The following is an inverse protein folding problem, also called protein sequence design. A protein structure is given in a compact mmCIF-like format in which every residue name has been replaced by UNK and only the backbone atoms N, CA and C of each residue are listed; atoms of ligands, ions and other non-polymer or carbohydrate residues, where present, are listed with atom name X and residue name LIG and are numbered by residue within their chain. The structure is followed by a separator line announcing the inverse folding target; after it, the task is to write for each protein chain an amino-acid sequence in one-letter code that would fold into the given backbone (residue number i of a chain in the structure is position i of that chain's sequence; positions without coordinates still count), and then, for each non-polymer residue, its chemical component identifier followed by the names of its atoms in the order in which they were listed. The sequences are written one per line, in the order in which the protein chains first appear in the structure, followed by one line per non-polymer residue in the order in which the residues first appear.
data_IF_863269281287
#
_entry.id   IF_863269281287
#
_cell.length_a   1.000
_cell.length_b   1.000
_cell.length_c   1.000
_cell.angle_alpha   90.00
_cell.angle_beta   90.00
_cell.angle_gamma   90.00
#
_symmetry.space_group_name_H-M   'P 1'
#
loop_
_entity.id
_entity.type
_entity.pdbx_description
1 polymer ?
#
# COMPACT_ATOMS: atom_id res chain seq x y z
N UNK A 1 -40.55 -62.79 -25.01
CA UNK A 1 -41.32 -61.95 -25.25
C UNK A 1 -41.67 -61.13 -23.54
N UNK A 2 -42.98 -60.43 -23.52
CA UNK A 2 -42.58 -59.59 -22.34
C UNK A 2 -41.75 -58.51 -21.66
N UNK A 3 -41.62 -57.17 -22.15
CA UNK A 3 -41.67 -56.15 -21.62
C UNK A 3 -42.13 -55.20 -20.76
N UNK A 4 -41.55 -55.55 -19.28
CA UNK A 4 -42.32 -53.87 -18.75
C UNK A 4 -41.82 -52.62 -18.55
N UNK A 5 -42.70 -51.86 -18.98
CA UNK A 5 -42.78 -50.24 -19.20
C UNK A 5 -43.06 -49.92 -17.50
N UNK A 6 -42.16 -49.25 -16.91
CA UNK A 6 -42.43 -48.24 -15.90
C UNK A 6 -42.41 -46.74 -16.05
N UNK A 7 -43.86 -46.08 -16.33
CA UNK A 7 -44.02 -44.80 -16.89
C UNK A 7 -44.07 -44.07 -14.91
N UNK A 8 -43.01 -42.89 -14.97
CA UNK A 8 -43.19 -42.35 -13.78
C UNK A 8 -43.41 -40.90 -14.35
N UNK A 9 -44.60 -40.46 -13.72
CA UNK A 9 -45.09 -39.13 -13.82
C UNK A 9 -44.88 -38.13 -12.80
N UNK A 10 -43.46 -37.12 -13.21
CA UNK A 10 -43.30 -36.37 -12.55
C UNK A 10 -44.61 -34.80 -12.77
N UNK A 11 -45.62 -34.84 -11.18
CA UNK A 11 -46.17 -33.37 -11.07
C UNK A 11 -45.19 -32.29 -11.29
N UNK A 12 -45.59 -31.20 -11.90
CA UNK A 12 -45.29 -30.08 -12.02
C UNK A 12 -46.27 -28.94 -11.23
N UNK A 13 -46.51 -28.88 -10.59
CA UNK A 13 -47.13 -27.65 -9.51
C UNK A 13 -46.45 -26.27 -9.68
N UNK A 14 -47.27 -25.24 -10.16
CA UNK A 14 -46.99 -23.50 -9.72
C UNK A 14 -47.30 -23.17 -9.22
N UNK A 15 -46.19 -22.21 -9.36
CA UNK A 15 -46.25 -20.27 -9.01
C UNK A 15 -46.38 -20.26 -7.51
N UNK A 16 -44.99 -19.53 -7.09
CA UNK A 16 -45.75 -18.38 -5.92
C UNK A 16 -45.24 -17.24 -6.29
N UNK A 17 -45.62 -15.88 -6.32
CA UNK A 17 -44.95 -14.93 -6.76
C UNK A 17 -44.90 -13.86 -5.42
N UNK A 18 -43.62 -13.19 -5.86
CA UNK A 18 -43.24 -11.70 -5.14
C UNK A 18 -42.98 -11.55 -3.67
N UNK A 19 -41.88 -10.65 -3.39
CA UNK A 19 -41.94 -9.06 -3.60
C UNK A 19 -40.68 -8.76 -4.30
N UNK A 20 -40.42 -7.42 -5.36
CA UNK A 20 -39.98 -6.55 -5.69
C UNK A 20 -38.65 -6.17 -4.00
N UNK A 21 -37.96 -6.25 -4.40
CA UNK A 21 -36.65 -5.42 -2.91
C UNK A 21 -35.78 -4.62 -3.42
N UNK A 22 -36.07 -3.34 -2.79
CA UNK A 22 -35.25 -2.02 -2.92
C UNK A 22 -33.96 -1.76 -2.77
N UNK A 23 -33.61 -1.38 -3.97
CA UNK A 23 -32.41 -0.32 -4.74
C UNK A 23 -31.85 0.28 -3.38
N UNK A 24 -30.80 0.04 -2.36
CA UNK A 24 -30.21 0.90 -1.73
C UNK A 24 -28.86 0.98 -2.29
N UNK A 25 -28.33 2.49 -2.15
CA UNK A 25 -26.95 3.18 -2.64
C UNK A 25 -25.96 2.46 -1.83
N UNK A 26 -24.86 1.45 -2.29
CA UNK A 26 -23.87 1.35 -1.64
C UNK A 26 -23.02 2.42 -1.06
N UNK A 27 -22.72 2.92 0.37
CA UNK A 27 -21.82 3.77 0.78
C UNK A 27 -20.45 3.73 0.34
N UNK A 28 -20.04 5.11 0.61
CA UNK A 28 -18.70 4.88 -0.11
C UNK A 28 -17.21 4.07 1.14
N UNK A 29 -17.83 3.73 1.92
CA UNK A 29 -16.45 3.03 3.27
C UNK A 29 -15.97 2.12 3.24
N UNK A 30 -16.43 0.94 2.13
CA UNK A 30 -16.18 -0.30 2.08
C UNK A 30 -14.76 -0.38 0.96
N UNK A 31 -14.23 0.46 0.27
CA UNK A 31 -13.32 0.32 -0.67
C UNK A 31 -11.65 0.40 -0.11
N UNK A 32 -11.87 0.77 0.88
CA UNK A 32 -10.44 0.76 1.97
C UNK A 32 -9.85 -0.48 2.26
N UNK A 33 -10.09 -1.79 1.89
CA UNK A 33 -9.58 -3.34 2.52
C UNK A 33 -8.96 -3.66 1.49
N UNK A 34 -8.84 -3.47 0.56
CA UNK A 34 -7.94 -4.08 -0.37
C UNK A 34 -6.44 -3.80 -0.76
N UNK A 35 -6.06 -2.53 -0.63
CA UNK A 35 -4.93 -2.24 -0.74
C UNK A 35 -3.60 -2.37 -0.23
N UNK A 36 -3.65 -3.28 0.84
CA UNK A 36 -2.58 -3.42 1.85
C UNK A 36 -1.78 -5.07 1.53
N UNK A 37 -1.86 -5.59 0.66
CA UNK A 37 -1.58 -7.24 0.45
C UNK A 37 -0.53 -6.93 -0.26
N UNK A 38 -0.57 -6.43 -1.35
CA UNK A 38 1.00 -6.59 -1.95
C UNK A 38 2.46 -5.29 -1.82
N UNK A 39 2.93 -4.72 -0.75
CA UNK A 39 3.77 -4.29 -0.04
C UNK A 39 5.08 -5.42 0.76
N UNK A 40 5.05 -6.66 0.39
CA UNK A 40 5.77 -6.98 1.24
C UNK A 40 7.16 -7.82 0.63
N UNK A 41 7.62 -7.37 0.44
CA UNK A 41 8.84 -8.20 -0.21
C UNK A 41 10.39 -7.02 -0.54
N UNK A 42 10.12 -5.80 0.77
CA UNK A 42 10.89 -4.76 0.24
C UNK A 42 11.60 -4.73 1.74
N UNK A 43 12.79 -4.90 2.14
CA UNK A 43 13.30 -4.62 3.73
C UNK A 43 12.70 -3.34 4.52
N UNK A 44 12.08 -3.25 5.61
CA UNK A 44 11.07 -2.64 6.72
C UNK A 44 11.65 -1.12 6.48
N UNK A 45 11.88 -0.62 4.98
CA UNK A 45 11.71 0.93 5.08
C UNK A 45 10.75 1.81 5.81
N UNK A 46 11.16 2.22 6.96
CA UNK A 46 10.27 2.80 7.76
C UNK A 46 9.29 4.16 6.48
N UNK A 47 7.76 3.78 7.10
CA UNK A 47 7.66 5.24 5.51
C UNK A 47 7.94 6.18 6.69
N UNK A 48 8.78 7.36 5.78
CA UNK A 48 8.86 8.98 6.30
C UNK A 48 7.68 9.71 7.10
N UNK A 49 6.39 9.17 7.43
CA UNK A 49 5.69 9.48 7.41
C UNK A 49 5.21 9.70 9.78
N UNK A 50 5.16 11.06 9.59
CA UNK A 50 4.66 11.29 10.53
C UNK A 50 3.72 10.29 11.60
N UNK A 51 3.56 10.36 13.23
CA UNK A 51 2.47 9.66 13.53
C UNK A 51 1.45 10.44 13.68
N UNK A 52 0.00 9.92 13.29
CA UNK A 52 -1.12 10.31 13.04
C UNK A 52 -1.65 10.24 14.85
N UNK A 53 -2.46 11.11 14.87
CA UNK A 53 -2.76 11.69 16.32
C UNK A 53 -4.13 10.25 17.22
N UNK A 54 -4.81 9.19 16.32
CA UNK A 54 -5.11 7.96 16.25
C UNK A 54 -3.99 6.94 17.03
N UNK A 55 -2.98 6.87 15.90
CA UNK A 55 -1.77 6.28 16.03
C UNK A 55 -0.76 6.20 17.40
N UNK A 56 -0.95 7.87 17.84
CA UNK A 56 -0.31 8.51 19.24
C UNK A 56 -0.93 8.23 20.73
N UNK A 57 -2.63 8.01 20.20
CA UNK A 57 -3.55 7.82 21.49
C UNK A 57 -3.14 6.49 21.63
N UNK A 58 -3.56 4.97 20.42
CA UNK A 58 -3.30 4.13 20.98
C UNK A 58 -1.80 3.44 21.38
N UNK A 59 -0.67 4.29 20.86
CA UNK A 59 0.80 3.67 21.63
C UNK A 59 0.63 4.43 23.17
N UNK A 60 -0.15 5.53 23.60
CA UNK A 60 0.15 6.26 24.73
C UNK A 60 -0.98 4.97 25.80
N UNK A 61 -2.13 4.83 25.30
CA UNK A 61 -2.80 3.56 26.27
C UNK A 61 -2.38 2.12 26.25
N UNK A 62 -0.64 1.97 25.82
CA UNK A 62 0.27 0.78 26.30
C UNK A 62 -0.41 -0.25 25.37
N UNK A 63 -0.14 -1.20 25.36
CA UNK A 63 0.33 -2.68 24.62
C UNK A 63 0.55 -3.55 25.49
N UNK A 64 -0.94 -3.97 25.46
CA UNK A 64 -0.78 -6.14 26.12
C UNK A 64 -0.39 -6.83 25.16
N UNK A 65 0.01 -6.53 23.99
CA UNK A 65 0.37 -7.46 23.39
C UNK A 65 2.29 -7.89 23.51
N UNK A 66 2.46 -9.24 23.76
CA UNK A 66 3.79 -9.36 24.43
C UNK A 66 4.83 -9.44 23.20
N UNK A 67 4.65 -9.22 22.00
CA UNK A 67 5.16 -8.88 20.57
C UNK A 67 5.74 -7.73 20.11
N UNK A 68 6.66 -7.41 19.08
CA UNK A 68 6.99 -6.07 18.32
C UNK A 68 6.82 -6.70 17.07
N UNK A 69 5.70 -6.24 16.42
CA UNK A 69 5.21 -5.89 15.30
C UNK A 69 6.05 -5.15 14.22
N UNK A 70 5.32 -3.84 14.82
CA UNK A 70 6.03 -2.35 14.33
C UNK A 70 7.44 -1.13 15.11
N UNK A 71 7.67 -0.96 14.36
CA UNK A 71 8.03 0.23 15.51
C UNK A 71 7.86 1.89 15.26
N UNK A 72 6.49 1.57 14.91
CA UNK A 72 5.88 3.39 14.92
C UNK A 72 6.05 4.01 16.41
N UNK A 73 5.99 3.64 17.54
CA UNK A 73 6.83 3.95 18.58
C UNK A 73 7.82 5.10 18.31
N UNK A 74 9.12 4.18 17.69
CA UNK A 74 10.27 4.82 17.32
C UNK A 74 10.51 6.08 16.68
N UNK A 75 8.80 6.53 15.78
CA UNK A 75 9.09 7.70 15.11
C UNK A 75 8.86 9.21 15.99
N UNK A 76 9.72 10.30 15.05
CA UNK A 76 9.99 11.35 15.51
C UNK A 76 8.39 12.00 15.34
N UNK A 77 7.72 11.76 16.85
CA UNK A 77 6.76 12.61 16.80
C UNK A 77 6.49 14.10 16.82
N UNK A 78 5.02 14.20 16.03
CA UNK A 78 5.10 15.88 15.36
C UNK A 78 5.32 16.60 16.64
N UNK A 79 5.98 17.88 16.55
CA UNK A 79 5.81 19.06 17.24
C UNK A 79 4.81 19.57 17.62
N UNK A 80 3.74 19.78 17.20
CA UNK A 80 2.37 19.97 17.86
C UNK A 80 2.24 19.00 18.74
N UNK A 81 2.15 17.52 18.59
CA UNK A 81 2.05 16.71 19.86
C UNK A 81 2.69 16.93 21.13
N UNK A 82 4.00 17.00 20.54
CA UNK A 82 4.89 17.39 21.77
C UNK A 82 4.74 18.36 22.90
N UNK A 83 3.95 19.66 22.11
CA UNK A 83 3.60 21.00 22.73
C UNK A 83 2.19 21.34 23.48
N UNK A 84 1.10 19.96 23.05
CA UNK A 84 -0.15 20.22 23.58
C UNK A 84 -0.60 19.88 25.07
N UNK A 85 -0.02 20.66 25.71
CA UNK A 85 -0.27 21.03 27.38
C UNK A 85 0.83 22.12 27.48
N UNK A 86 -0.02 23.34 26.47
CA UNK A 86 0.59 24.58 27.46
C UNK A 86 -1.01 25.39 27.36
N UNK A 87 -1.52 24.77 26.63
CA UNK A 87 -2.95 25.86 26.46
C UNK A 87 -4.10 25.45 27.02
N UNK A 88 -4.32 26.27 28.38
CA UNK A 88 -5.49 26.73 28.36
C UNK A 88 -6.73 26.57 29.24
N UNK A 89 -6.35 25.85 30.55
CA UNK A 89 -7.88 25.86 31.12
C UNK A 89 -7.02 25.39 32.74
N UNK A 90 -6.26 24.65 32.93
CA UNK A 90 -5.40 24.75 34.45
C UNK A 90 -4.70 25.68 35.50
N UNK A 91 -5.38 26.74 35.91
CA UNK A 91 -4.89 27.61 36.94
C UNK A 91 -4.39 26.63 38.21
N UNK A 92 -3.58 26.09 37.86
CA UNK A 92 -3.07 24.85 39.42
C UNK A 92 -1.36 24.68 38.94
N UNK A 93 -0.45 25.35 39.74
CA UNK A 93 1.01 25.13 39.67
C UNK A 93 1.47 24.97 38.86
N UNK A 94 2.49 25.93 38.35
CA UNK A 94 3.68 25.20 37.89
C UNK A 94 4.67 24.53 38.54
N UNK A 95 4.72 24.05 39.38
CA UNK A 95 5.59 23.09 39.72
C UNK A 95 4.93 21.44 39.30
N UNK A 96 3.54 21.49 38.89
CA UNK A 96 3.33 20.28 38.84
C UNK A 96 3.51 19.75 37.16
N UNK A 97 4.39 19.55 36.86
CA UNK A 97 5.25 18.68 35.74
C UNK A 97 4.56 17.65 35.23
N UNK A 98 2.89 17.53 35.10
CA UNK A 98 2.44 16.33 34.70
C UNK A 98 2.17 15.85 32.60
N UNK A 99 3.02 16.88 32.37
CA UNK A 99 3.42 16.42 31.16
C UNK A 99 4.35 14.73 31.42
N UNK A 100 3.50 14.07 29.83
CA UNK A 100 4.17 12.71 30.20
C UNK A 100 5.65 13.15 29.45
N UNK A 101 6.61 12.80 30.18
CA UNK A 101 7.92 13.30 29.66
C UNK A 101 8.49 11.99 28.87
N UNK A 102 8.16 12.15 27.41
CA UNK A 102 8.30 11.28 26.95
C UNK A 102 10.03 11.26 26.46
N UNK A 103 10.79 9.91 26.94
CA UNK A 103 12.23 10.42 26.56
C UNK A 103 12.50 10.12 24.92
N UNK A 104 13.53 11.05 24.66
CA UNK A 104 14.25 10.85 23.53
C UNK A 104 14.81 9.69 22.58
N UNK A 105 14.97 8.78 23.85
CA UNK A 105 15.66 7.17 23.73
C UNK A 105 14.84 6.15 23.74
N UNK A 106 13.84 5.46 23.22
CA UNK A 106 13.12 4.67 22.88
C UNK A 106 13.22 3.27 23.02
N UNK A 107 13.02 2.75 23.81
CA UNK A 107 13.23 0.89 23.80
C UNK A 107 12.45 0.07 22.33
N UNK A 108 13.69 0.05 21.72
CA UNK A 108 13.49 -0.71 20.64
C UNK A 108 13.09 -1.93 20.56
N UNK A 109 13.64 -2.99 21.21
CA UNK A 109 13.16 -4.17 21.11
C UNK A 109 13.10 -4.50 22.93
N UNK A 110 12.12 -4.56 23.10
CA UNK A 110 11.33 -4.76 24.51
C UNK A 110 11.76 -5.95 25.48
N UNK A 111 11.93 -6.19 26.27
CA UNK A 111 12.66 -7.31 27.04
C UNK A 111 11.91 -7.71 27.98
N UNK A 112 10.99 -7.15 27.98
CA UNK A 112 9.99 -7.02 29.26
C UNK A 112 8.53 -7.11 28.61
N UNK A 113 7.83 -7.84 29.16
CA UNK A 113 6.66 -7.84 27.82
C UNK A 113 5.35 -8.12 28.87
N UNK A 114 4.15 -7.96 28.85
CA UNK A 114 3.06 -8.27 29.42
C UNK A 114 2.67 -9.45 29.36
N UNK A 115 2.88 -10.59 31.08
CA UNK A 115 2.73 -11.52 30.88
C UNK A 115 3.75 -12.16 32.08
N UNK A 116 4.82 -11.62 32.13
CA UNK A 116 6.24 -11.44 32.58
C UNK A 116 6.11 -10.92 33.95
N UNK A 117 6.82 -12.06 34.59
CA UNK A 117 6.92 -11.39 36.00
C UNK A 117 8.36 -10.71 36.62
N UNK A 118 8.55 -9.01 37.19
CA UNK A 118 9.36 -8.98 37.58
C UNK A 118 9.23 -7.87 39.08
N UNK A 119 10.24 -7.73 39.25
CA UNK A 119 9.96 -7.21 40.78
C UNK A 119 10.67 -5.78 40.37
N UNK A 120 10.19 -4.40 41.01
CA UNK A 120 10.83 -3.09 40.86
C UNK A 120 11.97 -2.69 41.43
N UNK A 121 13.22 -2.54 41.24
CA UNK A 121 14.20 -2.16 42.03
C UNK A 121 14.18 -1.07 43.15
N UNK A 122 14.75 -0.99 43.88
CA UNK A 122 14.71 -0.08 45.37
C UNK A 122 13.45 0.73 45.60
N UNK A 123 11.91 0.32 45.45
CA UNK A 123 10.44 -0.01 45.60
C UNK A 123 9.90 -1.23 46.92
N UNK A 124 9.42 -1.16 47.52
CA UNK A 124 8.39 -2.17 47.61
C UNK A 124 8.88 -3.55 47.74
N UNK A 125 10.69 -3.54 48.36
CA UNK A 125 11.51 -5.00 48.26
C UNK A 125 11.08 -6.07 47.17
N UNK A 126 11.29 -7.41 47.44
CA UNK A 126 11.58 -8.02 46.01
C UNK A 126 10.07 -8.72 45.78
N UNK A 127 8.75 -8.04 46.06
CA UNK A 127 7.20 -8.24 45.63
C UNK A 127 7.26 -8.28 44.26
N UNK A 128 7.30 -10.09 43.76
CA UNK A 128 7.32 -10.30 42.64
C UNK A 128 5.60 -9.47 41.76
N UNK A 129 5.61 -8.63 40.79
CA UNK A 129 4.61 -8.48 39.85
C UNK A 129 4.10 -8.84 38.89
N UNK A 130 2.97 -9.36 38.04
CA UNK A 130 2.90 -9.59 36.80
C UNK A 130 2.71 -8.30 36.27
N UNK A 131 3.70 -8.04 34.38
CA UNK A 131 3.08 -7.30 33.87
C UNK A 131 1.71 -7.53 32.93
N UNK A 132 1.79 -6.46 33.37
CA UNK A 132 -0.01 -6.08 32.56
C UNK A 132 0.16 -5.40 31.34
N UNK A 133 0.68 -4.23 31.18
CA UNK A 133 0.91 -3.62 29.72
C UNK A 133 1.79 -2.48 29.75
N UNK A 134 2.83 -2.13 28.76
CA UNK A 134 3.74 -1.52 28.62
C UNK A 134 3.37 -0.33 27.85
N UNK A 135 3.66 0.92 28.06
CA UNK A 135 3.93 1.99 27.21
C UNK A 135 4.88 2.29 26.73
N UNK A 136 5.10 1.91 25.37
CA UNK A 136 6.11 1.58 24.59
C UNK A 136 6.80 3.11 24.03
N UNK A 137 5.93 4.17 24.34
CA UNK A 137 6.53 5.86 23.95
C UNK A 137 6.78 6.41 25.43
N UNK A 138 7.29 5.81 26.29
CA UNK A 138 7.42 6.24 27.63
C UNK A 138 8.46 5.36 28.39
N UNK A 139 9.10 4.44 27.92
CA UNK A 139 9.41 3.42 28.32
C UNK A 139 8.93 3.20 29.79
N UNK A 140 7.56 3.26 30.06
CA UNK A 140 6.83 2.50 31.13
C UNK A 140 6.33 1.27 31.20
N UNK A 141 6.43 0.61 32.53
CA UNK A 141 6.11 -0.91 32.59
C UNK A 141 4.91 -0.63 33.39
N UNK A 142 3.52 -0.91 33.22
CA UNK A 142 2.41 -1.00 34.24
C UNK A 142 2.13 -2.20 34.76
N UNK A 143 1.43 -2.11 35.82
CA UNK A 143 0.98 -3.02 36.74
C UNK A 143 -0.15 -3.27 36.94
N UNK A 144 -0.87 -4.08 37.07
CA UNK A 144 -2.03 -4.42 37.88
C UNK A 144 -2.36 -3.70 39.26
N UNK A 145 -3.41 -3.08 39.32
CA UNK A 145 -3.71 -2.00 40.68
C UNK A 145 -4.12 -3.47 41.63
N UNK A 146 -3.39 -2.98 42.66
CA UNK A 146 -3.24 -4.45 43.67
C UNK A 146 -4.42 -4.12 44.34
N UNK A 147 -5.44 -3.11 43.96
CA UNK A 147 -7.01 -3.32 44.83
C UNK A 147 -7.78 -3.10 43.77
N UNK A 148 -8.22 -4.34 42.92
CA UNK A 148 -9.30 -3.86 41.84
C UNK A 148 -10.69 -3.01 42.07
N UNK A 149 -10.86 -3.01 43.23
CA UNK A 149 -12.12 -1.90 43.22
C UNK A 149 -11.63 -0.19 43.62
N UNK A 150 -10.37 0.30 43.42
CA UNK A 150 -10.26 1.57 43.48
C UNK A 150 -10.07 1.93 42.18
N UNK A 151 -10.53 2.96 41.74
CA UNK A 151 -10.37 3.70 40.17
C UNK A 151 -8.99 4.59 40.36
N UNK A 152 -8.07 3.49 41.26
CA UNK A 152 -6.65 4.58 40.94
C UNK A 152 -5.71 3.87 39.93
N UNK A 153 -5.11 5.12 39.38
CA UNK A 153 -4.47 4.92 38.09
C UNK A 153 -3.33 3.06 38.18
N UNK A 154 -3.03 2.77 37.20
CA UNK A 154 -2.14 1.66 37.20
C UNK A 154 -0.98 2.11 37.80
N UNK A 155 -0.25 1.28 38.33
CA UNK A 155 1.20 1.81 39.06
C UNK A 155 2.10 1.74 37.88
N UNK A 156 2.59 2.42 37.53
CA UNK A 156 3.92 2.84 35.94
C UNK A 156 4.91 2.81 36.80
N UNK A 157 6.11 1.55 36.23
CA UNK A 157 7.45 2.35 36.55
C UNK A 157 7.84 2.35 35.55
N UNK A 158 9.62 3.17 35.87
CA UNK A 158 10.44 3.11 34.61
C UNK A 158 11.04 1.58 33.53
N UNK A 159 11.12 0.92 32.76
CA UNK A 159 11.55 -0.17 32.34
C UNK A 159 12.70 -0.41 32.76
N UNK A 160 14.06 0.85 32.93
CA UNK A 160 15.31 0.61 33.65
C UNK A 160 15.12 -0.01 35.01
N UNK A 161 14.37 0.30 35.37
CA UNK A 161 14.02 0.13 37.41
C UNK A 161 13.03 -1.64 37.28
N UNK A 162 12.82 -2.24 36.34
CA UNK A 162 12.23 -3.62 36.27
C UNK A 162 13.53 -4.35 36.35
N UNK A 163 13.23 -5.58 36.99
CA UNK A 163 14.02 -6.64 36.71
C UNK A 163 13.38 -8.17 36.46
N UNK A 164 13.46 -8.68 35.56
CA UNK A 164 12.91 -10.15 34.78
C UNK A 164 13.31 -11.20 36.48
N UNK A 165 11.73 -11.60 36.34
CA UNK A 165 12.02 -13.07 37.12
C UNK A 165 12.28 -14.20 36.26
N UNK A 166 13.69 -14.83 36.59
CA UNK A 166 13.63 -15.95 36.02
C UNK A 166 13.05 -17.34 36.51
N UNK A 167 13.06 -17.69 38.14
CA UNK A 167 12.77 -18.65 38.65
C UNK A 167 13.59 -19.04 40.11
N UNK A 168 12.48 -19.70 41.02
CA UNK A 168 13.54 -20.43 42.00
C UNK A 168 14.39 -21.21 41.43
N UNK A 169 15.61 -20.35 42.31
CA UNK A 169 17.00 -21.51 42.83
C UNK A 169 17.40 -22.02 43.60
N UNK A 170 17.82 -23.37 44.05
CA UNK A 170 18.77 -23.60 45.46
C UNK A 170 19.64 -22.80 45.82
N UNK A 171 20.17 -22.29 46.83
CA UNK A 171 21.18 -21.71 47.40
C UNK A 171 21.78 -22.45 48.60
N UNK A 172 23.46 -22.11 48.37
CA UNK A 172 23.42 -22.75 50.05
C UNK A 172 23.10 -22.41 51.27
N UNK A 173 23.25 -23.32 52.30
CA UNK A 173 22.50 -22.62 53.63
C UNK A 173 22.95 -21.67 53.84
N UNK A 174 22.30 -20.97 55.03
CA UNK A 174 23.21 -19.69 55.59
C UNK A 174 24.08 -20.79 56.90
N UNK A 175 24.81 -19.62 57.49
CA UNK A 175 25.56 -20.12 58.43
C UNK A 175 24.62 -20.62 59.41
N UNK A 176 24.54 -21.95 60.19
CA UNK A 176 23.82 -22.26 61.10
C UNK A 176 22.88 -22.76 60.77
N UNK A 177 22.71 -22.84 59.50
CA UNK A 177 21.26 -24.19 58.66
C UNK A 177 21.94 -25.16 57.87
N UNK A 178 21.31 -26.56 57.69
CA UNK A 178 22.05 -27.77 56.91
C UNK A 178 20.66 -27.69 55.98
N UNK A 179 20.51 -26.67 55.52
CA UNK A 179 19.07 -27.13 54.14
C UNK A 179 19.52 -26.15 53.39
N UNK A 180 19.57 -26.47 52.24
CA UNK A 180 19.41 -25.38 51.55
C UNK A 180 18.21 -24.76 50.82
N UNK A 181 18.58 -23.05 50.89
CA UNK A 181 17.21 -22.24 50.85
C UNK A 181 17.09 -22.06 49.41
N UNK A 182 15.49 -22.30 48.90
CA UNK A 182 14.98 -21.49 47.68
C UNK A 182 14.89 -20.04 47.51
N UNK A 183 15.64 -19.68 47.01
CA UNK A 183 15.21 -18.32 46.63
C UNK A 183 15.28 -17.50 45.45
N UNK A 184 13.98 -16.89 45.45
CA UNK A 184 13.47 -16.07 43.40
C UNK A 184 14.55 -15.75 43.57
N UNK A 185 15.04 -15.53 41.94
CA UNK A 185 16.67 -15.12 41.15
C UNK A 185 15.90 -14.20 39.83
N UNK A 186 16.24 -13.23 40.30
CA UNK A 186 15.94 -11.97 39.27
C UNK A 186 17.64 -11.45 38.01
N UNK A 187 17.10 -11.11 37.01
CA UNK A 187 18.06 -10.94 36.13
C UNK A 187 18.31 -9.40 36.46
N UNK A 188 19.97 -9.34 36.82
CA UNK A 188 20.58 -7.89 36.86
C UNK A 188 20.75 -7.14 35.67
N UNK A 189 21.20 -8.47 34.59
CA UNK A 189 21.20 -8.12 33.29
C UNK A 189 21.20 -8.99 32.57
N UNK A 190 20.28 -8.80 31.56
CA UNK A 190 19.77 -9.23 29.85
C UNK A 190 20.70 -8.88 28.99
N UNK A 191 20.52 -10.18 27.85
CA UNK A 191 21.28 -10.19 27.01
C UNK A 191 20.53 -11.04 26.04
N UNK A 192 20.43 -11.00 24.37
CA UNK A 192 19.08 -10.93 23.65
C UNK A 192 20.29 -11.71 22.17
N UNK A 193 19.34 -13.30 21.51
CA UNK A 193 19.41 -12.53 20.47
C UNK A 193 19.67 -11.84 19.62
N UNK A 194 20.57 -11.69 18.10
CA UNK A 194 19.64 -10.54 17.03
C UNK A 194 18.66 -11.16 16.72
N UNK A 195 18.03 -9.67 17.01
CA UNK A 195 16.61 -10.10 16.23
C UNK A 195 16.10 -10.26 15.35
N UNK A 196 15.47 -11.72 14.73
CA UNK A 196 14.91 -11.55 13.38
C UNK A 196 13.76 -11.09 12.77
N UNK A 197 13.15 -11.22 11.62
CA UNK A 197 11.90 -10.94 11.25
C UNK A 197 11.29 -12.70 10.81
N UNK A 198 10.10 -12.70 11.53
CA UNK A 198 9.74 -13.63 11.53
C UNK A 198 8.38 -13.39 10.52
N UNK A 199 8.82 -13.61 9.15
CA UNK A 199 7.35 -13.47 7.64
C UNK A 199 5.79 -14.33 8.13
N UNK A 200 5.98 -15.27 8.82
CA UNK A 200 4.66 -16.22 8.94
C UNK A 200 3.92 -15.81 10.40
N UNK A 201 4.50 -15.11 11.06
CA UNK A 201 3.62 -14.98 12.59
C UNK A 201 4.11 -13.13 12.63
N UNK A 202 4.58 -12.53 11.57
CA UNK A 202 4.67 -11.27 11.12
C UNK A 202 5.23 -10.12 12.54
N UNK A 203 6.25 -10.36 12.81
CA UNK A 203 6.75 -10.22 14.54
C UNK A 203 8.26 -10.41 14.37
N UNK A 204 9.07 -9.84 15.06
CA UNK A 204 10.51 -9.62 15.56
C UNK A 204 10.91 -10.73 16.82
N UNK A 205 11.16 -11.77 16.29
CA UNK A 205 11.59 -12.54 17.76
C UNK A 205 13.12 -12.51 17.71
N UNK A 206 13.40 -12.73 19.20
CA UNK A 206 14.67 -12.69 19.84
C UNK A 206 14.69 -13.59 21.02
N UNK A 207 15.51 -14.41 21.61
CA UNK A 207 15.93 -15.30 22.26
C UNK A 207 16.28 -14.07 23.76
N UNK A 208 16.10 -14.20 24.79
CA UNK A 208 15.98 -13.59 26.06
C UNK A 208 17.44 -14.43 26.96
N UNK A 209 18.07 -13.78 27.20
CA UNK A 209 19.26 -14.41 28.63
C UNK A 209 19.55 -13.74 29.76
N UNK A 210 19.74 -14.32 30.80
CA UNK A 210 20.47 -13.54 31.78
C UNK A 210 22.03 -13.98 31.55
N UNK A 211 22.47 -12.90 31.65
CA UNK A 211 23.89 -13.01 31.78
C UNK A 211 24.23 -12.98 33.51
N UNK A 212 23.86 -11.91 34.15
CA UNK A 212 24.11 -11.50 35.46
C UNK A 212 22.73 -11.71 36.49
N UNK A 213 22.98 -12.75 37.51
CA UNK A 213 21.65 -12.66 38.16
C UNK A 213 21.74 -12.29 39.71
N UNK A 214 20.57 -11.68 40.26
CA UNK A 214 20.32 -11.37 41.76
C UNK A 214 19.65 -11.94 42.04
N UNK A 215 19.84 -12.79 43.40
CA UNK A 215 20.91 -13.38 43.90
C UNK A 215 21.76 -14.31 42.67
N UNK A 216 23.20 -14.13 42.95
CA UNK A 216 24.28 -15.01 41.86
C UNK A 216 24.43 -16.31 42.07
N UNK A 217 23.34 -16.84 40.78
CA UNK A 217 23.09 -18.12 41.35
C UNK A 217 24.67 -19.25 41.23
N UNK A 218 24.74 -20.10 42.22
CA UNK A 218 26.69 -20.82 42.05
C UNK A 218 26.92 -21.52 41.39
N UNK A 219 25.82 -22.80 40.72
CA UNK A 219 26.36 -23.71 39.75
C UNK A 219 25.74 -22.60 38.53
N UNK A 220 25.60 -21.60 38.08
CA UNK A 220 25.22 -21.27 36.79
C UNK A 220 25.77 -19.75 36.57
N UNK A 221 26.93 -19.87 37.44
CA UNK A 221 28.37 -18.66 36.99
C UNK A 221 28.57 -18.30 35.88
N UNK A 222 28.82 -17.64 35.38
CA UNK A 222 29.35 -17.40 33.62
C UNK A 222 28.01 -17.92 32.24
N UNK A 223 27.35 -18.84 33.13
CA UNK A 223 26.56 -19.83 32.03
C UNK A 223 25.44 -18.05 31.69
N UNK A 224 24.57 -18.48 30.10
CA UNK A 224 23.84 -17.91 29.98
C UNK A 224 22.74 -18.31 30.21
N UNK A 225 21.56 -17.93 31.20
CA UNK A 225 20.71 -18.46 31.81
C UNK A 225 19.03 -17.93 30.76
N UNK A 226 18.55 -18.95 29.67
CA UNK A 226 17.43 -18.82 28.63
C UNK A 226 16.28 -18.29 29.62
N UNK A 227 15.97 -17.58 29.34
CA UNK A 227 14.52 -16.79 29.95
C UNK A 227 13.34 -16.44 28.90
N UNK A 228 12.48 -17.70 28.72
CA UNK A 228 11.57 -18.15 27.96
C UNK A 228 10.20 -16.77 27.82
N UNK A 229 9.83 -16.39 26.87
CA UNK A 229 8.62 -15.44 26.81
C UNK A 229 7.04 -15.95 27.59
N UNK A 230 6.85 -15.47 28.03
CA UNK A 230 5.33 -15.18 28.43
C UNK A 230 4.32 -16.06 27.51
N UNK A 231 4.00 -17.02 27.25
CA UNK A 231 2.65 -17.58 26.78
C UNK A 231 1.32 -16.24 27.15
N UNK A 232 1.22 -16.05 25.59
CA UNK A 232 -0.10 -15.05 25.43
C UNK A 232 -1.17 -15.77 26.39
N UNK A 233 -1.98 -15.12 26.35
CA UNK A 233 -3.23 -15.43 26.86
C UNK A 233 -3.86 -15.06 25.09
N UNK A 234 -4.69 -16.25 24.94
CA UNK A 234 -5.80 -16.39 23.86
C UNK A 234 -6.23 -15.24 23.46
N UNK A 235 -6.64 -14.18 23.30
CA UNK A 235 -7.66 -13.17 22.96
C UNK A 235 -9.01 -13.88 23.42
N UNK A 236 -10.05 -13.37 23.81
CA UNK A 236 -11.41 -13.66 23.79
C UNK A 236 -11.89 -13.27 22.60
N UNK A 237 -12.14 -14.47 22.10
CA UNK A 237 -13.19 -13.74 20.52
C UNK A 237 -14.57 -14.11 20.89
N UNK A 238 -15.23 -12.84 20.40
CA UNK A 238 -16.62 -13.33 20.46
C UNK A 238 -17.36 -14.16 19.69
N UNK A 239 -18.19 -14.43 20.54
CA UNK A 239 -19.12 -15.57 19.00
C UNK A 239 -18.92 -14.92 18.30
N UNK A 240 -19.41 -15.97 16.90
CA UNK A 240 -19.90 -15.34 15.53
C UNK A 240 -21.77 -14.66 15.79
N UNK A 241 -21.51 -13.42 15.38
CA UNK A 241 -23.11 -12.84 15.58
C UNK A 241 -23.97 -13.25 14.25
N UNK A 242 -24.99 -12.95 14.48
CA UNK A 242 -26.29 -13.28 13.40
C UNK A 242 -25.84 -13.03 11.61
N UNK A 243 -25.11 -12.03 11.45
CA UNK A 243 -24.68 -11.32 10.60
C UNK A 243 -23.34 -11.79 10.31
N UNK A 244 -22.15 -12.54 10.68
CA UNK A 244 -21.20 -13.09 10.40
C UNK A 244 -21.48 -14.11 9.64
N UNK A 245 -20.27 -14.33 8.36
CA UNK A 245 -20.64 -15.47 7.55
C UNK A 245 -20.16 -16.79 8.09
N UNK A 246 -20.94 -17.78 7.53
CA UNK A 246 -20.43 -18.88 8.26
C UNK A 246 -19.34 -19.84 7.41
N UNK A 247 -18.25 -20.21 8.08
CA UNK A 247 -16.72 -20.66 8.06
C UNK A 247 -16.73 -21.52 6.34
N UNK A 248 -18.36 -22.43 6.10
CA UNK A 248 -18.37 -22.73 5.19
C UNK A 248 -18.99 -22.06 3.72
N UNK A 249 -19.32 -20.98 4.04
CA UNK A 249 -20.01 -20.02 2.99
C UNK A 249 -17.98 -19.27 2.37
N UNK A 250 -17.50 -18.61 3.39
CA UNK A 250 -15.97 -18.15 3.36
C UNK A 250 -15.29 -19.24 3.01
N UNK A 251 -15.18 -20.47 2.93
CA UNK A 251 -14.44 -21.33 2.40
C UNK A 251 -15.35 -21.86 0.84
N UNK A 252 -15.70 -21.84 0.45
CA UNK A 252 -16.49 -21.76 -0.56
C UNK A 252 -15.68 -20.97 -1.66
N UNK A 253 -14.86 -21.83 -2.56
CA UNK A 253 -13.96 -21.63 -3.68
C UNK A 253 -15.36 -21.00 -4.77
N UNK A 254 -15.29 -19.46 -4.67
CA UNK A 254 -16.27 -18.84 -6.00
C UNK A 254 -15.59 -18.73 -6.89
N UNK A 255 -14.37 -18.27 -7.01
CA UNK A 255 -13.87 -18.30 -8.37
C UNK A 255 -12.85 -19.31 -9.04
N UNK A 256 -13.23 -19.91 -9.98
CA UNK A 256 -12.40 -20.45 -10.48
C UNK A 256 -11.68 -19.76 -12.08
N UNK A 257 -10.40 -19.60 -12.18
CA UNK A 257 -9.49 -19.29 -13.08
C UNK A 257 -9.84 -19.33 -14.07
N UNK A 258 -9.71 -18.41 -15.21
CA UNK A 258 -10.11 -19.31 -16.71
C UNK A 258 -8.75 -20.16 -17.18
N UNK A 259 -9.66 -21.47 -17.84
CA UNK A 259 -8.70 -22.70 -18.37
C UNK A 259 -7.52 -21.88 -18.88
N UNK A 260 -6.15 -21.41 -19.06
CA UNK A 260 -5.42 -21.50 -19.86
C UNK A 260 -4.47 -21.99 -20.67
N UNK A 261 -4.72 -22.63 -21.76
CA UNK A 261 -4.03 -23.29 -22.31
C UNK A 261 -2.45 -23.78 -21.95
N UNK A 262 -2.14 -24.66 -21.38
CA UNK A 262 -0.77 -24.96 -21.05
C UNK A 262 0.88 -24.55 -21.97
N UNK A 263 -0.13 -24.96 -23.24
CA UNK A 263 1.36 -24.29 -24.67
C UNK A 263 1.63 -22.30 -24.77
N UNK A 264 2.57 -22.29 -24.58
CA UNK A 264 3.02 -21.00 -24.67
C UNK A 264 2.55 -20.56 -25.78
N UNK A 265 2.33 -20.69 -27.15
CA UNK A 265 2.25 -20.70 -28.37
C UNK A 265 0.37 -20.53 -28.54
N UNK A 266 -0.20 -21.40 -27.76
CA UNK A 266 -1.18 -21.48 -27.69
C UNK A 266 -2.21 -19.78 -27.75
N UNK A 267 -3.46 -19.63 -28.45
CA UNK A 267 -3.38 -18.00 -28.38
C UNK A 267 -4.35 -17.91 -26.92
N UNK A 268 -3.84 -16.51 -26.43
CA UNK A 268 -4.37 -16.52 -25.00
C UNK A 268 -6.10 -16.06 -25.64
N UNK A 269 -6.43 -15.93 -24.87
CA UNK A 269 -8.26 -15.46 -25.13
C UNK A 269 -8.25 -14.57 -25.47
N UNK A 270 -9.22 -14.54 -26.32
CA UNK A 270 -9.65 -12.84 -27.22
C UNK A 270 -10.46 -12.21 -25.96
N UNK A 271 -9.61 -10.90 -25.84
CA UNK A 271 -10.98 -9.95 -24.70
C UNK A 271 -11.87 -9.69 -25.88
N UNK A 272 -13.25 -9.74 -25.39
CA UNK A 272 -14.42 -9.39 -25.94
C UNK A 272 -14.58 -7.84 -26.20
N UNK A 273 -14.82 -7.64 -27.36
CA UNK A 273 -15.22 -6.35 -27.02
C UNK A 273 -16.34 -5.76 -26.74
N UNK A 274 -16.27 -4.07 -26.30
CA UNK A 274 -17.57 -3.81 -25.31
C UNK A 274 -19.41 -3.70 -25.46
N UNK A 275 -18.84 -4.06 -26.88
CA UNK A 275 -20.51 -4.57 -27.22
C UNK A 275 -20.70 -5.49 -26.97
N UNK A 276 -19.95 -6.66 -27.44
CA UNK A 276 -20.08 -8.02 -27.08
C UNK A 276 -20.24 -8.37 -25.19
N UNK A 277 -19.41 -7.74 -24.60
CA UNK A 277 -19.86 -7.78 -23.21
C UNK A 277 -21.15 -7.07 -23.02
N UNK A 278 -21.30 -6.01 -23.23
CA UNK A 278 -23.11 -5.44 -23.24
C UNK A 278 -23.82 -5.93 -23.15
N UNK A 279 -24.02 -6.57 -24.44
CA UNK A 279 -25.27 -7.77 -24.77
C UNK A 279 -25.16 -9.00 -24.14
N UNK A 280 -23.77 -9.40 -23.90
CA UNK A 280 -23.67 -10.64 -22.62
C UNK A 280 -24.24 -10.22 -21.26
N UNK A 281 -24.25 -8.89 -20.44
CA UNK A 281 -24.49 -8.62 -19.57
C UNK A 281 -26.50 -8.65 -20.02
N UNK A 282 -26.84 -8.62 -20.86
CA UNK A 282 -28.39 -7.89 -21.43
C UNK A 282 -29.29 -9.10 -21.47
N UNK A 283 -28.64 -9.92 -22.23
CA UNK A 283 -29.25 -11.33 -22.33
C UNK A 283 -29.01 -12.62 -21.33
N UNK A 284 -28.92 -12.86 -20.24
CA UNK A 284 -28.06 -13.98 -19.45
C UNK A 284 -28.36 -15.53 -19.53
N UNK A 285 -29.57 -15.32 -20.45
CA UNK A 285 -30.02 -16.94 -20.71
C UNK A 285 -28.90 -17.59 -22.02
N UNK A 286 -28.42 -16.67 -23.09
CA UNK A 286 -27.66 -16.95 -24.00
C UNK A 286 -26.02 -17.20 -23.31
N UNK A 287 -25.96 -18.76 -23.24
CA UNK A 287 -24.88 -19.39 -22.48
C UNK A 287 -23.74 -20.26 -23.84
N UNK A 288 -23.17 -20.14 -23.86
CA UNK A 288 -21.60 -19.43 -23.04
C UNK A 288 -20.74 -18.75 -23.73
N UNK A 289 -21.47 -16.69 -23.52
CA UNK A 289 -20.82 -16.18 -24.09
C UNK A 289 -19.63 -16.09 -24.03
N UNK A 290 -18.92 -16.63 -23.50
CA UNK A 290 -17.09 -16.23 -23.46
C UNK A 290 -16.22 -18.48 -22.80
N UNK A 291 -17.02 -19.09 -22.76
CA UNK A 291 -16.96 -20.26 -23.15
C UNK A 291 -17.32 -20.70 -21.06
N UNK A 292 -16.62 -21.90 -21.27
CA UNK A 292 -16.94 -22.02 -19.45
C UNK A 292 -16.03 -21.38 -18.42
N UNK A 293 -15.53 -21.13 -18.65
CA UNK A 293 -14.87 -19.84 -17.52
C UNK A 293 -14.12 -18.56 -18.42
N UNK A 294 -14.77 -17.65 -18.58
CA UNK A 294 -14.65 -15.94 -18.64
C UNK A 294 -13.46 -15.88 -18.56
N UNK A 295 -12.47 -15.16 -19.20
CA UNK A 295 -11.37 -14.22 -18.08
C UNK A 295 -11.51 -12.97 -17.28
N UNK A 296 -12.56 -12.82 -16.80
CA UNK A 296 -13.44 -12.24 -16.01
C UNK A 296 -12.42 -10.53 -15.19
N UNK A 297 -11.07 -10.63 -15.00
CA UNK A 297 -10.47 -9.97 -15.00
C UNK A 297 -9.88 -8.81 -16.45
N UNK A 298 -9.75 -9.52 -17.29
CA UNK A 298 -9.63 -8.93 -18.45
C UNK A 298 -10.79 -7.72 -19.28
N UNK A 299 -11.64 -8.42 -18.48
CA UNK A 299 -12.98 -7.04 -18.52
C UNK A 299 -12.80 -6.15 -17.55
N UNK A 300 -12.78 -6.54 -16.46
CA UNK A 300 -12.75 -5.01 -14.77
C UNK A 300 -11.59 -4.83 -15.11
N UNK A 301 -10.54 -4.83 -15.86
CA UNK A 301 -9.07 -4.16 -15.66
C UNK A 301 -9.65 -2.42 -15.66
N UNK A 302 -10.34 -2.21 -16.48
CA UNK A 302 -10.31 -0.83 -16.93
C UNK A 302 -11.25 -0.27 -15.73
N UNK A 303 -12.40 -0.84 -14.93
CA UNK A 303 -13.40 -0.38 -13.88
C UNK A 303 -12.14 -0.70 -12.71
N UNK A 304 -11.56 -1.44 -12.41
CA UNK A 304 -11.10 -1.58 -11.28
C UNK A 304 -9.70 -0.62 -11.25
N UNK A 305 -9.15 -0.95 -12.44
CA UNK A 305 -7.62 0.58 -12.32
C UNK A 305 -8.25 1.44 -13.06
N UNK A 306 -8.27 2.71 -12.20
CA UNK A 306 -8.38 3.92 -12.29
C UNK A 306 -7.55 4.57 -13.63
N UNK A 307 -7.60 4.91 -15.10
CA UNK A 307 -6.87 5.19 -16.02
C UNK A 307 -5.40 6.30 -15.79
N UNK A 308 -6.40 7.07 -15.20
CA UNK A 308 -5.53 8.11 -14.96
C UNK A 308 -5.21 8.19 -13.52
N UNK A 309 -4.75 7.24 -12.86
CA UNK A 309 -4.07 6.88 -11.48
C UNK A 309 -2.66 7.84 -11.06
N UNK A 310 -2.41 8.35 -10.37
CA UNK A 310 -1.27 9.35 -10.13
C UNK A 310 0.07 8.04 -10.31
N UNK A 311 -0.08 6.71 -10.13
CA UNK A 311 1.03 5.58 -10.36
C UNK A 311 1.01 5.54 -12.27
N UNK A 312 0.41 5.19 -12.89
CA UNK A 312 0.25 5.27 -14.43
C UNK A 312 0.31 6.62 -15.21
N UNK A 313 0.15 8.03 -14.62
CA UNK A 313 1.11 9.50 -14.72
C UNK A 313 2.08 9.15 -14.70
N UNK A 314 2.78 8.48 -13.16
CA UNK A 314 4.52 8.46 -12.84
C UNK A 314 4.83 7.73 -14.25
N UNK A 315 4.14 6.16 -14.83
CA UNK A 315 5.02 5.18 -15.05
C UNK A 315 5.10 6.13 -16.60
N UNK A 316 3.96 7.11 -17.23
CA UNK A 316 4.47 7.42 -18.40
C UNK A 316 5.21 8.25 -18.27
N UNK A 317 5.14 9.43 -17.63
CA UNK A 317 6.72 10.60 -17.26
C UNK A 317 7.83 9.57 -17.57
N UNK A 318 8.02 8.36 -16.25
CA UNK A 318 9.22 7.89 -17.17
C UNK A 318 9.42 7.03 -18.12
N UNK A 319 8.57 6.81 -18.88
CA UNK A 319 8.48 6.09 -20.16
C UNK A 319 9.09 7.06 -20.72
N UNK A 320 8.72 8.29 -21.01
CA UNK A 320 8.93 9.64 -21.77
C UNK A 320 9.98 10.23 -21.49
N UNK A 321 10.76 10.14 -20.01
CA UNK A 321 12.03 10.74 -20.08
C UNK A 321 13.06 9.37 -20.66
N UNK A 322 12.47 8.28 -20.16
CA UNK A 322 13.47 6.94 -20.95
C UNK A 322 13.54 7.30 -22.42
N UNK A 323 12.78 7.50 -23.36
CA UNK A 323 12.33 8.27 -24.11
C UNK A 323 13.42 9.15 -24.69
N UNK A 324 13.30 10.20 -23.94
CA UNK A 324 14.07 11.49 -23.92
C UNK A 324 15.55 10.81 -23.92
N UNK A 325 16.33 10.19 -23.16
CA UNK A 325 17.20 9.81 -22.93
C UNK A 325 17.58 8.74 -24.11
N UNK A 326 17.36 7.60 -24.46
CA UNK A 326 17.45 7.00 -25.33
C UNK A 326 17.61 7.77 -26.96
N UNK A 327 16.65 9.05 -27.23
CA UNK A 327 16.96 9.47 -28.28
C UNK A 327 18.20 10.48 -28.19
N UNK A 328 18.50 10.74 -27.14
CA UNK A 328 19.93 11.80 -27.16
C UNK A 328 21.04 10.70 -27.01
N UNK A 329 21.03 9.71 -26.69
CA UNK A 329 22.26 8.74 -26.85
C UNK A 329 22.28 8.02 -28.54
N UNK A 330 20.69 8.32 -29.28
CA UNK A 330 20.88 7.97 -30.95
C UNK A 330 21.63 8.72 -31.93
N UNK A 331 21.51 10.12 -31.07
CA UNK A 331 21.67 11.17 -31.80
C UNK A 331 22.98 11.56 -31.66
N UNK A 332 23.70 11.25 -30.13
CA UNK A 332 25.19 11.22 -29.87
C UNK A 332 26.26 10.04 -30.87
N UNK A 333 25.45 8.90 -30.71
CA UNK A 333 26.09 7.49 -31.74
C UNK A 333 25.94 7.89 -33.01
N UNK A 334 25.12 8.40 -33.64
CA UNK A 334 25.19 9.37 -34.95
C UNK A 334 26.05 10.36 -35.46
N UNK A 335 26.49 10.73 -34.99
CA UNK A 335 27.20 11.96 -35.03
C UNK A 335 28.50 11.40 -34.64
N UNK A 336 28.88 10.99 -33.76
CA UNK A 336 30.06 10.36 -33.09
C UNK A 336 30.85 9.37 -34.24
N UNK A 337 29.69 8.85 -35.04
CA UNK A 337 30.27 7.79 -36.20
C UNK A 337 30.53 9.06 -37.71
N UNK A 338 29.88 10.18 -37.47
CA UNK A 338 30.13 11.14 -38.65
C UNK A 338 31.11 12.03 -38.43
N UNK A 339 31.95 12.02 -37.72
CA UNK A 339 33.34 13.05 -37.06
C UNK A 339 33.49 14.18 -38.32
N UNK A 340 33.98 13.50 -39.81
CA UNK A 340 34.13 15.00 -40.48
C UNK A 340 35.29 15.68 -40.09
N UNK A 341 35.99 15.67 -39.33
CA UNK A 341 37.39 16.12 -38.71
C UNK A 341 37.03 17.07 -37.30
N UNK A 342 35.99 17.26 -37.18
CA UNK A 342 34.93 17.44 -35.29
C UNK A 342 36.24 16.52 -34.68
N UNK A 343 36.24 17.40 -33.13
CA UNK A 343 36.44 16.66 -32.33
C UNK A 343 34.61 15.72 -31.32
N UNK A 344 35.23 14.84 -31.02
CA UNK A 344 34.12 14.21 -30.31
C UNK A 344 33.32 15.10 -29.44
N UNK A 345 33.80 16.17 -29.03
CA UNK A 345 33.36 16.70 -27.69
C UNK A 345 32.02 17.76 -28.62
N UNK A 346 32.76 18.20 -29.94
CA UNK A 346 31.88 19.21 -30.72
C UNK A 346 30.65 18.22 -31.33
N UNK A 347 31.03 16.94 -31.91
CA UNK A 347 30.07 15.94 -32.16
C UNK A 347 28.81 15.82 -31.17
N UNK A 348 29.04 15.82 -29.72
CA UNK A 348 27.98 15.47 -28.94
C UNK A 348 27.41 16.84 -28.43
N UNK A 349 28.22 18.09 -28.66
CA UNK A 349 27.48 19.10 -28.78
C UNK A 349 26.44 19.40 -29.34
N UNK A 350 26.55 19.06 -31.20
CA UNK A 350 25.56 18.61 -32.31
C UNK A 350 24.55 18.16 -31.81
N UNK A 351 25.11 17.06 -31.50
CA UNK A 351 23.92 15.69 -31.30
C UNK A 351 23.08 16.60 -30.42
N UNK A 352 23.73 17.48 -29.42
CA UNK A 352 22.65 17.78 -28.14
C UNK A 352 21.67 18.68 -28.73
N UNK A 353 22.14 19.54 -29.93
CA UNK A 353 21.43 20.54 -29.96
C UNK A 353 20.06 20.13 -31.11
N UNK A 354 20.98 19.05 -32.14
CA UNK A 354 20.00 18.08 -33.01
C UNK A 354 18.23 17.32 -32.14
N UNK A 355 18.96 17.10 -30.86
CA UNK A 355 17.75 16.08 -29.82
C UNK A 355 17.02 17.18 -29.31
N UNK A 356 17.48 18.39 -28.53
CA UNK A 356 16.77 19.69 -28.27
C UNK A 356 15.98 19.99 -29.66
N UNK A 357 15.98 20.62 -30.76
CA UNK A 357 15.59 20.81 -32.08
C UNK A 357 14.39 19.90 -31.98
N UNK A 358 14.67 18.90 -32.37
CA UNK A 358 13.70 17.90 -32.08
C UNK A 358 12.25 17.26 -31.31
N UNK A 359 12.99 17.41 -29.72
CA UNK A 359 11.83 17.58 -28.65
C UNK A 359 11.02 19.21 -28.88
N UNK A 360 12.00 19.99 -29.94
CA UNK A 360 10.77 21.24 -29.68
C UNK A 360 9.69 21.02 -30.55
N UNK A 361 10.39 20.29 -32.03
CA UNK A 361 9.15 20.06 -33.30
C UNK A 361 8.56 19.12 -32.77
N UNK A 362 8.76 17.69 -31.68
CA UNK A 362 7.71 16.94 -31.57
C UNK A 362 6.60 17.62 -30.49
N UNK A 363 6.71 18.35 -29.69
CA UNK A 363 5.97 19.14 -28.48
C UNK A 363 5.17 20.44 -29.40
N UNK A 364 5.57 20.97 -30.65
CA UNK A 364 4.94 21.97 -31.44
C UNK A 364 3.75 20.57 -32.19
N UNK A 365 3.68 19.79 -32.68
CA UNK A 365 3.46 18.67 -33.35
C UNK A 365 2.69 17.83 -32.64
N UNK A 366 3.07 17.70 -31.53
CA UNK A 366 2.00 17.38 -29.87
C UNK A 366 0.48 18.23 -30.18
N UNK A 367 0.93 19.68 -29.92
CA UNK A 367 0.13 20.96 -29.75
C UNK A 367 -1.15 20.84 -30.86
N UNK A 368 0.04 20.90 -32.21
CA UNK A 368 -0.98 21.00 -33.26
C UNK A 368 -1.97 19.47 -33.48
N UNK A 369 -1.85 18.50 -32.70
CA UNK A 369 -2.40 17.10 -32.80
C UNK A 369 -3.39 17.36 -31.62
N UNK A 370 -3.08 18.07 -30.63
CA UNK A 370 -4.06 18.42 -29.30
C UNK A 370 -5.12 19.24 -30.27
N UNK A 371 -4.83 20.11 -30.89
CA UNK A 371 -5.52 21.34 -31.25
C UNK A 371 -6.64 20.60 -32.74
N UNK A 372 -6.39 19.76 -33.39
CA UNK A 372 -6.79 19.19 -34.40
C UNK A 372 -7.77 17.89 -33.57
N UNK A 373 -8.54 18.49 -32.70
CA UNK A 373 -10.19 17.90 -32.20
C UNK A 373 -10.68 16.89 -34.00
N UNK A 374 -11.27 16.05 -33.92
CA UNK A 374 -12.21 15.94 -35.24
C UNK A 374 -13.39 17.04 -35.46
N UNK A 375 -14.09 17.23 -34.63
CA UNK A 375 -14.12 18.82 -35.16
C UNK A 375 -13.75 19.98 -36.15
N UNK A 376 -12.55 20.50 -35.23
CA UNK A 376 -11.70 21.36 -35.86
C UNK A 376 -11.02 21.06 -37.44
N UNK A 377 -10.78 19.41 -37.45
CA UNK A 377 -10.34 18.82 -38.63
C UNK A 377 -11.78 18.92 -39.31
N UNK A 378 -12.92 18.44 -39.56
CA UNK A 378 -14.16 18.76 -39.97
C UNK A 378 -14.27 20.06 -40.61
N UNK A 379 -14.12 21.17 -39.45
CA UNK A 379 -14.22 22.75 -39.71
C UNK A 379 -13.09 23.10 -40.96
N UNK A 380 -12.15 22.67 -40.81
CA UNK A 380 -10.79 23.26 -41.74
C UNK A 380 -10.89 22.55 -42.89
N UNK A 381 -11.41 21.32 -43.19
CA UNK A 381 -11.49 20.76 -44.44
C UNK A 381 -13.35 21.07 -44.96
N UNK A 382 -14.19 21.85 -44.58
CA UNK A 382 -14.86 21.97 -45.34
C UNK A 382 -14.87 23.76 -45.53
N UNK A 383 -13.46 24.78 -44.56
CA UNK A 383 -12.88 25.77 -45.02
C UNK A 383 -12.13 25.97 -46.81
N UNK A 384 -11.34 24.61 -46.99
CA UNK A 384 -10.63 24.26 -47.69
C UNK A 384 -11.31 24.09 -48.75
N UNK A 385 -12.34 23.03 -48.83
CA UNK A 385 -13.32 22.67 -49.68
C UNK A 385 -14.12 24.09 -50.76
N UNK A 386 -14.59 24.93 -49.23
CA UNK A 386 -15.28 26.02 -49.87
C UNK A 386 -14.25 27.59 -50.92
N UNK A 387 -12.75 27.05 -49.90
CA UNK A 387 -11.86 27.96 -50.93
C UNK A 387 -11.55 27.19 -52.26
N UNK A 388 -11.37 26.22 -52.18
CA UNK A 388 -10.98 25.64 -53.62
C UNK A 388 -12.30 25.85 -54.36
N UNK A 389 -13.63 25.62 -54.37
CA UNK A 389 -14.90 26.17 -54.66
C UNK A 389 -14.84 28.07 -55.51
N UNK A 390 -14.36 28.55 -54.26
CA UNK A 390 -14.54 29.86 -55.32
C UNK A 390 -13.27 30.54 -55.30
N UNK A 391 -11.64 29.69 -55.82
CA UNK A 391 -10.78 30.03 -56.57
C UNK A 391 -10.87 29.01 -58.01
N UNK A 392 -12.12 28.30 -57.76
CA UNK A 392 -12.45 27.45 -59.47
C UNK A 392 -13.53 28.40 -60.07
N UNK A 393 -14.08 28.89 -59.47
CA UNK A 393 -14.87 29.84 -59.95
C UNK A 393 -14.31 31.60 -60.50
N UNK A 394 -13.58 32.12 -59.91
CA UNK A 394 -12.63 32.72 -60.10
C UNK A 394 -11.63 32.59 -61.50
N UNK A 395 -11.17 31.40 -61.00
CA UNK A 395 -10.56 30.93 -62.37
C UNK A 395 -11.61 30.97 -63.67
N UNK A 396 -12.70 30.37 -63.57
CA UNK A 396 -13.53 30.34 -64.54
C UNK A 396 -14.30 31.59 -64.86
N UNK A 397 -14.50 32.53 -64.29
CA UNK A 397 -15.11 33.92 -64.27
C UNK A 397 -13.85 34.53 -65.43
N UNK A 398 -12.28 34.31 -64.84
CA UNK A 398 -11.25 35.36 -65.66
C UNK A 398 -11.30 34.22 -67.07
N UNK A 399 -11.75 33.03 -66.84
CA UNK A 399 -11.61 32.38 -68.50
C UNK A 399 -12.63 32.45 -69.62
N UNK A 400 -13.84 33.03 -68.81
CA UNK A 400 -14.78 33.84 -69.46
C UNK A 400 -15.02 34.90 -69.79
N UNK A 401 -13.73 35.90 -69.38
CA UNK A 401 -14.24 37.01 -69.33
C UNK A 401 -13.42 37.23 -70.97
N UNK A 402 -14.08 37.70 -71.82
CA UNK A 402 -13.65 38.24 -72.83
C UNK A 402 -13.89 39.59 -73.12
N UNK A 403 -12.63 40.23 -72.84
CA UNK A 403 -12.22 41.82 -73.31
C UNK A 403 -12.63 42.35 -74.50
N UNK A 404 -13.86 43.13 -74.27
CA UNK A 404 -14.22 43.61 -75.43
C UNK A 404 -13.21 44.92 -76.16
N UNK A 405 -13.07 44.86 -77.38
CA UNK A 405 -12.11 45.49 -78.17
C UNK A 405 -12.86 46.95 -77.77
N UNK A 406 -11.34 47.73 -77.27
CA UNK A 406 -11.09 48.92 -76.71
C UNK A 406 -11.15 49.94 -77.79
N UNK A 407 -11.27 51.32 -78.50
CA UNK A 407 -10.90 51.92 -79.41
C UNK A 407 -9.55 52.45 -79.56
N UNK A 408 -8.73 52.32 -77.87
CA UNK A 408 -6.99 52.42 -77.54
C UNK A 408 -5.98 50.91 -77.75
N UNK A 409 -7.29 49.18 -77.82
CA UNK A 409 -6.17 48.43 -78.17
C UNK A 409 -5.42 48.23 -78.85
N UNK A 410 -4.04 48.31 -79.77
CA UNK A 410 -3.08 48.20 -80.24
C UNK A 410 -2.92 46.63 -80.12
N UNK A 411 -3.50 45.77 -81.12
CA UNK A 411 -2.90 44.39 -80.78
C UNK A 411 -1.31 44.24 -81.81
N UNK A 412 -0.56 43.85 -80.78
CA UNK A 412 0.54 43.69 -81.79
C UNK A 412 0.30 42.56 -83.45
N UNK A 413 0.50 43.29 -84.10
CA UNK A 413 0.47 42.26 -85.48
C UNK A 413 0.59 40.62 -85.10
N UNK A 414 1.95 40.57 -84.48
CA UNK A 414 2.76 38.88 -84.50
C UNK A 414 2.01 38.29 -83.82
N UNK A 415 0.79 38.81 -82.88
CA UNK A 415 -0.27 37.88 -81.85
C UNK A 415 -1.59 37.07 -82.89
N UNK A 416 -1.55 37.93 -84.15
CA UNK A 416 -2.48 37.61 -84.87
C UNK A 416 -2.28 36.97 -86.68
N UNK A 417 -1.65 35.85 -86.18
CA UNK A 417 -1.09 34.80 -87.38
C UNK A 417 -1.76 35.36 -88.50
N UNK A 418 -1.35 36.09 -89.70
CA UNK A 418 -2.07 36.04 -90.83
C UNK A 418 -0.70 36.46 -91.65
#
# INVERSE_FOLDING_TARGET
MYRHKSNFHVRQTPESACPIRSTVPMSRAEITLLHNHVRMATAAVLPKGHLTSALYKTLQEGTSVPWTSDFNHMRKLPRHIRMHKKTQADNFDPTTTDAPKIPKERVKFWNIVPGDQVRVRGRYGNRLRDVSKIRRLENLVEFPPTDQSSNTPSPAYSYASCQLYIGEYEFPPLPGSNEPRKLPVFAERLSTSPPVWNGRKHRWEWERYAIKTNPVVPHLKDQKIPVPWPVPKVPFLPPAGLYDTKKSVVTKVTYVPPAFASKLTAPLPRVPTEDEYIEGMSHPTMKPWFGQSPPVESYLHRELSNPHSRAKKMARWQAHLAYKKSLLLEYVAAEKAELNGRTAKEAVADATYKWRQKLSDEQEAERKRRWLTLAVAKKSEKKKARKTRKEQKRRAELTRLILAEGPNQIIPKEALGV
#
